data_IF_614449098485
#
_entry.id   IF_614449098485
#
_cell.length_a   1.000
_cell.length_b   1.000
_cell.length_c   1.000
_cell.angle_alpha   90.00
_cell.angle_beta   90.00
_cell.angle_gamma   90.00
#
_symmetry.space_group_name_H-M   'P 1'
#
loop_
_entity.id
_entity.type
_entity.pdbx_description
1 polymer ?
#
# COMPACT_ATOMS: atom_id res chain seq x y z
N UNK A 1 -7.61 41.43 -18.83
CA UNK A 1 -7.87 40.18 -18.74
C UNK A 1 -6.91 39.27 -18.78
N UNK A 2 -6.91 38.16 -18.10
CA UNK A 2 -6.31 37.56 -17.98
C UNK A 2 -5.88 35.67 -18.53
N UNK A 3 -4.84 35.77 -19.47
CA UNK A 3 -4.12 34.64 -20.53
C UNK A 3 -3.47 33.99 -20.59
N UNK A 4 -3.49 32.36 -20.49
CA UNK A 4 -2.94 31.54 -20.05
C UNK A 4 -2.13 31.04 -20.85
N UNK A 5 -1.35 30.92 -21.37
CA UNK A 5 0.18 30.52 -22.48
C UNK A 5 0.78 29.52 -21.52
N UNK A 6 0.76 28.14 -22.26
CA UNK A 6 1.83 26.87 -22.31
C UNK A 6 2.85 27.10 -23.40
N UNK A 7 4.50 26.82 -22.90
CA UNK A 7 5.38 26.81 -23.61
C UNK A 7 5.37 24.98 -24.29
N UNK A 8 5.41 24.85 -25.55
CA UNK A 8 5.49 23.77 -26.41
C UNK A 8 6.97 23.55 -27.08
N UNK A 9 7.63 22.88 -26.23
CA UNK A 9 9.16 22.88 -26.24
C UNK A 9 9.78 21.65 -27.32
N UNK A 10 8.40 20.91 -28.16
CA UNK A 10 9.22 20.97 -29.79
C UNK A 10 8.75 20.97 -30.64
N UNK A 11 8.19 22.39 -30.56
CA UNK A 11 8.03 23.30 -31.52
C UNK A 11 8.66 24.90 -31.31
N UNK A 12 9.24 25.13 -30.00
CA UNK A 12 9.95 26.25 -29.18
C UNK A 12 9.15 27.55 -29.35
N UNK A 13 7.26 27.28 -29.25
CA UNK A 13 6.65 28.31 -28.99
C UNK A 13 5.23 28.24 -27.78
N UNK A 14 4.31 29.61 -27.80
CA UNK A 14 3.51 29.81 -26.56
C UNK A 14 2.43 29.02 -27.34
N UNK A 15 1.96 28.49 -26.58
CA UNK A 15 0.53 28.60 -27.10
C UNK A 15 -0.62 28.61 -25.97
N UNK A 16 -1.44 29.42 -26.66
CA UNK A 16 -2.63 30.21 -25.34
C UNK A 16 -3.19 28.55 -25.19
N UNK A 17 -3.76 28.32 -23.93
CA UNK A 17 -4.26 27.26 -23.42
C UNK A 17 -5.66 27.57 -22.69
N UNK A 18 -6.44 27.33 -22.55
CA UNK A 18 -7.90 28.06 -22.66
C UNK A 18 -9.22 26.83 -21.51
N UNK A 19 -8.00 25.41 -21.39
CA UNK A 19 -8.89 24.53 -20.59
C UNK A 19 -8.38 23.80 -19.33
N UNK A 20 -7.31 23.50 -19.08
CA UNK A 20 -6.39 22.94 -18.51
C UNK A 20 -4.67 22.99 -18.43
N UNK A 21 -4.20 22.93 -17.20
CA UNK A 21 -2.93 22.95 -17.15
C UNK A 21 -2.29 21.41 -16.52
N UNK A 22 -1.07 20.94 -17.10
CA UNK A 22 -0.56 19.87 -16.34
C UNK A 22 0.61 19.66 -15.57
N UNK A 23 0.86 19.06 -14.54
CA UNK A 23 2.24 19.14 -13.51
C UNK A 23 3.18 19.74 -14.34
N UNK A 24 3.55 19.10 -15.59
CA UNK A 24 4.67 19.28 -16.33
C UNK A 24 4.95 20.41 -16.80
N UNK A 25 4.08 21.11 -16.79
CA UNK A 25 4.02 22.36 -18.00
C UNK A 25 4.83 23.65 -17.37
N UNK A 26 5.15 24.72 -18.45
CA UNK A 26 5.69 25.77 -17.83
C UNK A 26 4.55 26.86 -18.56
N UNK A 27 4.02 27.14 -17.68
CA UNK A 27 2.90 28.31 -18.23
C UNK A 27 3.31 30.10 -18.13
N UNK A 28 2.94 30.55 -18.76
CA UNK A 28 2.70 32.43 -18.48
C UNK A 28 1.42 32.57 -18.53
N UNK A 29 1.20 33.53 -17.35
CA UNK A 29 -0.12 33.79 -17.19
C UNK A 29 0.25 35.97 -17.23
N UNK A 30 -0.73 36.24 -18.50
CA UNK A 30 -0.40 37.56 -18.89
C UNK A 30 -1.33 38.56 -18.63
N UNK A 31 -0.82 39.10 -17.72
CA UNK A 31 -2.84 39.71 -16.94
C UNK A 31 -2.63 41.67 -17.65
N UNK A 32 -2.84 41.80 -18.91
CA UNK A 32 -3.24 42.78 -19.62
C UNK A 32 -3.54 44.29 -18.54
N UNK A 33 -3.95 43.92 -17.85
CA UNK A 33 -4.21 45.18 -17.00
C UNK A 33 -3.31 45.53 -15.75
N UNK A 34 -2.54 44.92 -15.83
CA UNK A 34 -1.11 45.58 -15.02
C UNK A 34 -0.21 44.97 -15.66
N UNK A 35 0.18 44.97 -16.82
CA UNK A 35 1.50 44.72 -17.49
C UNK A 35 2.13 43.69 -17.09
N UNK A 36 1.83 42.23 -16.12
CA UNK A 36 2.44 41.44 -15.60
C UNK A 36 2.26 40.21 -16.33
N UNK A 37 3.76 39.94 -16.43
CA UNK A 37 3.65 38.47 -16.74
C UNK A 37 4.08 37.51 -15.71
N UNK A 38 3.45 36.67 -15.31
CA UNK A 38 3.73 36.13 -14.45
C UNK A 38 3.87 34.45 -14.98
N UNK A 39 5.56 33.61 -14.70
CA UNK A 39 5.62 32.71 -14.60
C UNK A 39 5.38 31.67 -14.16
N UNK A 40 4.67 30.48 -14.47
CA UNK A 40 4.50 29.48 -13.30
C UNK A 40 5.07 28.09 -14.09
N UNK A 41 5.70 27.43 -13.01
CA UNK A 41 6.36 26.16 -13.78
C UNK A 41 6.13 25.16 -12.80
N UNK A 42 5.36 24.14 -13.72
CA UNK A 42 4.72 22.73 -12.73
C UNK A 42 5.83 21.64 -11.40
N UNK A 43 5.40 21.04 -10.53
CA UNK A 43 5.93 20.61 -10.22
C UNK A 43 6.73 19.54 -10.50
N UNK A 44 6.63 19.25 -11.98
CA UNK A 44 7.27 18.05 -12.72
C UNK A 44 7.90 18.49 -13.82
N UNK A 45 7.74 19.72 -13.96
CA UNK A 45 8.65 20.27 -14.86
C UNK A 45 9.99 20.50 -15.21
N UNK A 46 10.78 20.14 -16.37
CA UNK A 46 12.11 20.00 -16.46
C UNK A 46 13.17 21.21 -16.37
N UNK A 47 14.01 21.49 -16.00
CA UNK A 47 15.17 22.60 -15.32
C UNK A 47 15.34 22.69 -17.09
N UNK A 48 15.73 22.37 -17.85
CA UNK A 48 15.53 22.68 -19.41
C UNK A 48 14.87 23.28 -20.33
N UNK A 49 13.57 23.02 -19.88
CA UNK A 49 11.83 23.42 -20.13
C UNK A 49 12.10 24.80 -19.91
N UNK A 50 11.76 24.60 -18.38
CA UNK A 50 12.01 26.14 -18.02
C UNK A 50 13.00 26.99 -18.32
N UNK A 51 14.17 26.86 -18.52
CA UNK A 51 15.50 27.90 -19.46
C UNK A 51 15.07 28.27 -20.80
N UNK A 52 14.23 27.02 -21.75
CA UNK A 52 14.53 27.30 -23.12
C UNK A 52 12.88 27.99 -22.94
N UNK A 53 12.08 27.83 -22.12
CA UNK A 53 10.32 28.73 -22.43
C UNK A 53 10.81 30.07 -22.12
N UNK A 54 11.52 30.71 -20.72
CA UNK A 54 12.09 31.78 -20.54
C UNK A 54 13.08 32.54 -21.91
N UNK A 55 14.32 31.63 -22.36
CA UNK A 55 14.67 32.29 -23.34
C UNK A 55 13.65 32.39 -24.75
N UNK A 56 12.85 31.93 -25.18
CA UNK A 56 12.11 32.09 -26.23
C UNK A 56 11.24 33.30 -25.76
N UNK A 57 10.43 33.20 -24.20
CA UNK A 57 10.03 34.27 -23.89
C UNK A 57 10.29 35.56 -24.10
N UNK A 58 11.75 35.92 -23.64
CA UNK A 58 12.58 36.95 -23.39
C UNK A 58 12.88 37.50 -24.86
N UNK A 59 12.96 36.91 -25.66
CA UNK A 59 13.20 36.73 -27.06
C UNK A 59 11.67 37.74 -27.63
N UNK A 60 10.79 37.26 -27.48
CA UNK A 60 9.84 37.51 -27.97
C UNK A 60 8.98 38.89 -27.36
N UNK A 61 9.50 38.95 -26.28
CA UNK A 61 9.08 40.58 -25.52
C UNK A 61 9.81 41.47 -26.24
N UNK A 62 11.63 40.97 -26.50
CA UNK A 62 12.42 41.71 -27.23
C UNK A 62 12.24 42.15 -28.53
N UNK A 63 11.49 41.51 -29.32
CA UNK A 63 11.30 41.78 -30.40
C UNK A 63 9.92 42.61 -30.50
N UNK A 64 9.35 42.05 -29.49
CA UNK A 64 7.57 42.79 -29.83
C UNK A 64 7.22 44.35 -29.02
N UNK A 65 8.02 45.00 -27.91
CA UNK A 65 8.30 45.16 -26.84
C UNK A 65 8.40 46.71 -26.96
N UNK A 66 7.60 47.45 -27.86
CA UNK A 66 7.11 48.76 -27.33
C UNK A 66 6.41 48.95 -26.05
N UNK A 67 6.52 47.63 -25.28
CA UNK A 67 5.58 47.97 -24.18
C UNK A 67 6.19 47.16 -22.92
N UNK A 68 5.93 48.07 -21.52
CA UNK A 68 6.42 47.81 -20.40
C UNK A 68 6.10 46.92 -19.23
N UNK A 69 6.23 45.32 -19.81
CA UNK A 69 5.52 44.15 -19.92
C UNK A 69 6.55 43.80 -18.56
N UNK A 70 6.48 43.87 -17.18
CA UNK A 70 7.69 43.03 -16.48
C UNK A 70 7.06 41.81 -15.95
N UNK A 71 8.17 40.65 -16.08
CA UNK A 71 7.94 39.47 -16.02
C UNK A 71 8.29 39.27 -14.17
N UNK A 72 7.58 38.46 -13.95
CA UNK A 72 7.52 37.90 -12.53
C UNK A 72 7.36 36.23 -12.15
N UNK A 73 8.70 35.48 -11.83
CA UNK A 73 8.51 34.34 -11.55
C UNK A 73 7.69 34.28 -10.33
N UNK A 74 6.71 33.00 -10.68
CA UNK A 74 5.46 32.88 -9.50
C UNK A 74 6.53 31.91 -8.54
N UNK A 75 7.18 32.36 -7.08
CA UNK A 75 7.60 31.76 -5.84
C UNK A 75 6.50 31.51 -5.24
N UNK A 76 6.65 31.24 -3.83
CA UNK A 76 5.76 30.85 -2.82
C UNK A 76 4.71 31.99 -2.36
N UNK A 77 4.69 33.20 -2.72
CA UNK A 77 3.87 34.09 -2.76
C UNK A 77 2.84 34.22 -3.62
N UNK A 78 2.19 33.54 -4.22
CA UNK A 78 1.24 33.60 -5.39
C UNK A 78 0.01 34.44 -5.00
N UNK A 79 -0.46 35.62 -6.45
CA UNK A 79 -1.45 36.92 -5.80
C UNK A 79 -2.94 35.75 -5.80
N UNK A 80 -3.45 36.00 -5.42
CA UNK A 80 -4.75 35.58 -5.16
C UNK A 80 -5.60 35.39 -6.44
N UNK A 81 -6.08 36.24 -7.24
CA UNK A 81 -6.05 36.27 -8.72
C UNK A 81 -5.98 34.89 -9.32
N UNK A 82 -4.56 34.91 -9.48
CA UNK A 82 -3.80 33.68 -10.45
C UNK A 82 -3.83 32.32 -9.71
N UNK A 83 -3.99 32.49 -8.10
CA UNK A 83 -4.08 31.55 -7.56
C UNK A 83 -4.99 30.50 -7.67
N UNK A 84 -5.80 31.54 -7.70
CA UNK A 84 -7.95 30.74 -8.11
C UNK A 84 -7.84 30.58 -9.63
N UNK A 85 -7.13 30.92 -10.44
CA UNK A 85 -7.15 30.30 -11.82
C UNK A 85 -6.43 29.08 -12.13
N UNK A 86 -5.02 28.99 -11.27
CA UNK A 86 -4.49 28.36 -11.19
C UNK A 86 -4.66 26.60 -10.55
N UNK A 87 -5.76 27.16 -9.50
CA UNK A 87 -6.28 25.43 -8.67
C UNK A 87 -7.59 25.59 -9.62
N UNK A 88 -8.74 26.01 -10.72
CA UNK A 88 -9.31 25.79 -11.68
C UNK A 88 -8.95 24.67 -12.85
N UNK A 89 -7.42 25.58 -13.31
CA UNK A 89 -7.23 24.36 -14.38
C UNK A 89 -6.15 23.46 -14.27
N UNK A 90 -6.13 23.21 -12.71
CA UNK A 90 -5.17 21.88 -12.39
C UNK A 90 -6.11 20.71 -11.68
N UNK A 91 -7.51 21.34 -11.65
CA UNK A 91 -8.44 20.42 -11.28
C UNK A 91 -8.23 19.33 -11.99
N UNK A 92 -8.57 19.79 -13.37
CA UNK A 92 -8.33 18.12 -14.14
C UNK A 92 -7.51 17.44 -13.72
N UNK A 93 -6.14 17.79 -13.90
CA UNK A 93 -4.79 17.05 -13.44
C UNK A 93 -4.89 16.74 -12.41
N UNK A 94 -5.16 17.05 -11.35
CA UNK A 94 -5.85 16.62 -9.80
C UNK A 94 -6.38 15.33 -9.69
N UNK A 95 -7.41 15.56 -10.72
CA UNK A 95 -8.56 14.17 -11.09
C UNK A 95 -7.85 13.23 -11.89
N UNK A 96 -7.18 13.55 -12.63
CA UNK A 96 -6.47 12.23 -13.11
C UNK A 96 -5.18 11.57 -12.60
N UNK A 97 -4.45 12.21 -11.63
CA UNK A 97 -3.38 11.79 -11.02
C UNK A 97 -4.08 10.92 -9.64
N UNK A 98 -5.21 11.80 -9.02
CA UNK A 98 -6.19 10.21 -8.43
C UNK A 98 -6.26 9.14 -8.75
N UNK A 99 -6.65 9.16 -10.15
CA UNK A 99 -7.05 7.97 -10.87
C UNK A 99 -5.32 7.35 -11.32
N UNK A 100 -4.92 7.56 -11.68
CA UNK A 100 -3.75 6.71 -11.88
C UNK A 100 -2.79 6.28 -10.50
N UNK A 101 -3.36 6.74 -9.52
CA UNK A 101 -2.68 5.70 -8.22
C UNK A 101 -3.47 5.17 -7.57
N UNK A 102 -5.27 4.41 -8.62
CA UNK A 102 -5.54 3.18 -8.40
C UNK A 102 -4.95 1.96 -9.12
N UNK A 103 -4.13 1.52 -8.35
CA UNK A 103 -3.25 0.00 -9.04
C UNK A 103 -4.27 -0.62 -10.14
N UNK A 104 -5.56 -1.23 -8.76
CA UNK A 104 -6.48 -2.21 -9.69
C UNK A 104 -7.38 -1.74 -10.92
N UNK A 105 -7.30 -2.02 -11.83
CA UNK A 105 -8.03 -2.09 -13.13
C UNK A 105 -9.49 -2.66 -12.85
N UNK A 106 -9.32 -3.64 -12.69
CA UNK A 106 -10.85 -4.22 -12.52
C UNK A 106 -11.91 -4.59 -11.15
N UNK A 107 -12.80 -4.15 -11.50
CA UNK A 107 -13.96 -3.94 -10.23
C UNK A 107 -13.94 -5.77 -9.52
N UNK A 108 -14.27 -6.56 -10.44
CA UNK A 108 -13.93 -8.01 -9.78
C UNK A 108 -12.92 -8.62 -8.89
N UNK A 109 -11.47 -7.60 -9.48
CA UNK A 109 -10.14 -8.43 -8.70
C UNK A 109 -10.27 -7.22 -7.44
N UNK A 110 -10.42 -6.51 -7.65
CA UNK A 110 -10.94 -5.31 -6.16
C UNK A 110 -11.79 -6.15 -5.08
N UNK A 111 -12.92 -6.52 -6.10
CA UNK A 111 -13.91 -7.64 -4.75
C UNK A 111 -13.48 -8.75 -4.02
N UNK A 112 -12.76 -9.57 -4.93
CA UNK A 112 -12.14 -11.06 -4.78
C UNK A 112 -11.04 -10.62 -3.75
N UNK A 113 -10.20 -9.28 -4.34
CA UNK A 113 -8.62 -9.27 -3.12
C UNK A 113 -9.29 -8.41 -2.20
N UNK A 114 -10.41 -7.78 -1.76
CA UNK A 114 -11.19 -7.40 -0.76
C UNK A 114 -11.27 -8.63 0.38
N UNK A 115 -12.35 -9.83 -0.57
CA UNK A 115 -12.53 -10.70 0.13
C UNK A 115 -11.22 -11.52 0.91
N UNK A 116 -10.60 -12.17 0.30
CA UNK A 116 -9.36 -12.73 0.08
C UNK A 116 -8.69 -12.09 1.26
N UNK A 117 -8.20 -10.74 1.20
CA UNK A 117 -7.75 -10.21 2.20
C UNK A 117 -8.18 -9.96 3.61
N UNK A 118 -9.66 -9.95 3.54
CA UNK A 118 -9.76 -10.08 4.72
C UNK A 118 -9.99 -11.77 5.55
N UNK A 119 -10.22 -12.52 4.70
CA UNK A 119 -10.57 -13.88 5.69
C UNK A 119 -8.61 -14.24 5.78
N UNK A 120 -8.10 -13.99 5.00
CA UNK A 120 -6.26 -14.29 5.18
C UNK A 120 -5.91 -13.43 6.50
N UNK A 121 -6.05 -12.23 6.86
CA UNK A 121 -6.24 -11.80 8.05
C UNK A 121 -6.69 -11.83 9.59
N UNK A 122 -8.26 -12.85 8.96
CA UNK A 122 -8.34 -13.32 10.83
C UNK A 122 -7.96 -14.92 10.26
N UNK A 123 -7.87 -15.49 9.23
CA UNK A 123 -7.82 -16.84 9.45
C UNK A 123 -6.22 -17.11 10.54
N UNK A 124 -5.11 -16.24 10.84
CA UNK A 124 -3.77 -16.72 11.16
C UNK A 124 -4.47 -16.25 12.68
N UNK A 125 -5.34 -15.34 13.37
CA UNK A 125 -5.64 -15.19 14.31
C UNK A 125 -5.91 -16.37 14.82
N UNK A 126 -7.21 -16.83 14.17
CA UNK A 126 -7.92 -18.37 14.83
C UNK A 126 -7.02 -19.23 14.80
N UNK A 127 -5.89 -19.75 13.74
CA UNK A 127 -5.08 -20.17 14.23
C UNK A 127 -4.17 -20.30 15.79
N UNK A 128 -3.63 -18.93 15.97
CA UNK A 128 -3.23 -18.61 17.35
C UNK A 128 -4.08 -19.08 18.26
N UNK A 129 -5.53 -18.34 18.59
CA UNK A 129 -6.18 -18.69 19.38
C UNK A 129 -6.24 -20.59 19.87
N UNK A 130 -6.31 -20.82 18.68
CA UNK A 130 -6.70 -22.77 18.76
C UNK A 130 -5.19 -22.67 19.46
N UNK A 131 -3.95 -22.75 18.94
CA UNK A 131 -2.64 -22.83 19.76
C UNK A 131 -2.63 -22.79 21.17
N UNK A 132 -3.32 -21.26 21.64
CA UNK A 132 -3.14 -20.58 22.67
C UNK A 132 -4.66 -21.81 23.83
N UNK A 133 -5.62 -21.91 22.86
CA UNK A 133 -6.04 -22.61 23.85
C UNK A 133 -5.36 -23.70 24.94
N UNK A 134 -4.19 -24.20 24.82
CA UNK A 134 -3.25 -25.19 25.35
C UNK A 134 -3.26 -24.39 26.69
N UNK A 135 -3.11 -22.69 26.90
CA UNK A 135 -3.04 -22.06 28.51
C UNK A 135 -4.08 -22.63 29.32
N UNK A 136 -5.33 -23.47 28.52
CA UNK A 136 -6.40 -23.81 29.72
C UNK A 136 -6.61 -25.22 29.57
N UNK A 137 -5.53 -26.10 29.71
CA UNK A 137 -5.40 -27.03 29.83
C UNK A 137 -5.17 -27.35 31.47
N UNK A 138 -5.44 -28.83 31.93
CA UNK A 138 -5.34 -29.45 33.10
C UNK A 138 -3.89 -29.04 33.80
N UNK A 139 -3.90 -28.54 34.69
CA UNK A 139 -2.34 -28.32 35.42
C UNK A 139 -2.06 -29.43 36.88
N UNK A 140 -0.71 -29.53 36.80
CA UNK A 140 -0.47 -30.48 37.76
C UNK A 140 0.93 -30.09 38.29
N UNK A 141 0.95 -28.99 39.31
CA UNK A 141 1.84 -28.21 39.23
C UNK A 141 2.51 -27.63 38.54
N UNK A 142 3.82 -27.56 38.01
CA UNK A 142 4.62 -27.31 36.63
C UNK A 142 4.38 -27.62 36.06
N UNK A 143 3.33 -28.56 35.51
CA UNK A 143 2.77 -29.28 34.10
C UNK A 143 1.86 -29.25 33.38
N UNK A 144 1.06 -29.22 32.35
CA UNK A 144 0.22 -29.00 32.13
C UNK A 144 -0.18 -30.76 31.77
N UNK A 145 -1.13 -31.03 32.12
CA UNK A 145 -1.47 -32.50 31.71
C UNK A 145 -2.57 -32.61 30.29
N UNK A 146 -2.95 -33.22 29.36
CA UNK A 146 -3.03 -33.55 28.05
C UNK A 146 -3.35 -35.01 27.92
N UNK A 147 -4.47 -35.43 26.98
CA UNK A 147 -4.66 -36.49 27.13
C UNK A 147 -4.39 -36.84 25.39
N UNK A 148 -3.62 -37.61 24.63
CA UNK A 148 -3.34 -37.97 23.84
C UNK A 148 -3.73 -37.61 22.53
N UNK A 149 -4.92 -38.07 22.63
CA UNK A 149 -5.95 -37.81 21.51
C UNK A 149 -6.20 -36.05 21.64
N UNK A 150 -6.60 -35.61 22.80
CA UNK A 150 -7.10 -34.17 22.43
C UNK A 150 -5.69 -33.38 21.71
N UNK A 151 -4.49 -33.68 22.45
CA UNK A 151 -3.21 -33.10 21.83
C UNK A 151 -3.17 -33.48 20.33
N UNK A 152 -3.17 -34.46 20.06
CA UNK A 152 -3.55 -34.44 18.24
C UNK A 152 -4.43 -33.65 17.68
N UNK A 153 -5.72 -34.14 17.94
CA UNK A 153 -7.31 -33.19 17.49
C UNK A 153 -6.27 -31.69 17.36
N UNK A 154 -5.98 -30.68 18.75
CA UNK A 154 -5.49 -29.81 18.77
C UNK A 154 -4.56 -29.47 17.49
N UNK A 155 -3.62 -30.27 18.10
CA UNK A 155 -2.82 -29.95 16.53
C UNK A 155 -3.23 -30.17 15.44
N UNK A 156 -4.08 -30.68 14.83
CA UNK A 156 -4.50 -31.45 13.32
C UNK A 156 -5.49 -30.19 13.12
N UNK A 157 -5.99 -29.22 14.46
CA UNK A 157 -7.05 -28.34 14.13
C UNK A 157 -6.36 -27.45 13.34
N UNK A 158 -5.07 -26.82 14.18
CA UNK A 158 -4.40 -25.73 13.65
C UNK A 158 -3.53 -26.20 12.64
N UNK A 159 -3.22 -27.27 12.61
CA UNK A 159 -2.57 -27.77 11.23
C UNK A 159 -3.37 -27.39 9.79
N UNK A 160 -4.93 -28.20 9.79
CA UNK A 160 -5.65 -28.19 8.58
C UNK A 160 -5.86 -26.48 8.18
N UNK A 161 -6.57 -25.28 9.88
CA UNK A 161 -6.30 -24.06 9.31
C UNK A 161 -5.05 -23.09 8.69
N UNK A 162 -3.87 -23.94 8.89
CA UNK A 162 -2.60 -23.04 8.66
C UNK A 162 -2.74 -23.55 6.90
N UNK A 163 -3.16 -24.53 6.25
CA UNK A 163 -2.97 -25.36 4.78
C UNK A 163 -4.17 -24.78 4.18
N UNK A 164 -5.63 -24.01 4.89
CA UNK A 164 -6.57 -23.03 4.45
C UNK A 164 -5.87 -22.46 4.51
N UNK A 165 -5.08 -21.38 4.95
CA UNK A 165 -4.38 -20.26 4.88
C UNK A 165 -3.52 -20.00 3.65
N UNK A 166 -2.62 -21.10 3.77
CA UNK A 166 -1.80 -21.13 2.80
C UNK A 166 -2.58 -21.25 1.43
N UNK A 167 -3.46 -22.21 0.68
CA UNK A 167 -4.27 -22.18 -0.28
C UNK A 167 -5.10 -20.66 -0.67
N UNK A 168 -5.23 -19.76 0.91
CA UNK A 168 -5.80 -18.10 0.49
C UNK A 168 -4.33 -17.70 -0.37
N UNK A 169 -3.23 -17.83 -0.19
CA UNK A 169 -2.30 -16.83 -0.27
C UNK A 169 -1.48 -16.98 -2.05
N UNK A 170 -2.12 -17.93 -2.34
CA UNK A 170 -1.96 -18.42 -3.74
C UNK A 170 -2.45 -17.55 -4.84
N UNK A 171 -4.41 -17.79 -4.31
CA UNK A 171 -5.04 -16.22 -5.61
C UNK A 171 -4.83 -15.20 -5.23
N UNK A 172 -4.29 -14.90 -3.63
CA UNK A 172 -3.80 -13.31 -3.09
C UNK A 172 -2.63 -12.93 -4.20
N UNK A 173 -1.58 -14.23 -4.47
CA UNK A 173 -0.72 -13.24 -5.26
C UNK A 173 -0.85 -13.69 -6.72
N UNK A 174 -1.47 -14.47 -6.86
CA UNK A 174 -1.77 -14.92 -8.88
C UNK A 174 -2.38 -13.06 -9.52
N UNK A 175 -3.57 -12.56 -8.36
CA UNK A 175 -4.29 -11.16 -8.51
C UNK A 175 -3.23 -10.12 -8.46
N UNK A 176 -2.56 -10.30 -7.41
CA UNK A 176 -1.17 -9.15 -7.21
C UNK A 176 -0.18 -9.05 -8.51
N UNK A 177 0.27 -10.32 -8.91
CA UNK A 177 1.10 -10.25 -10.43
C UNK A 177 0.14 -9.65 -11.28
N UNK A 178 -1.29 -9.91 -11.51
CA UNK A 178 -2.17 -9.56 -12.30
C UNK A 178 -2.12 -8.31 -12.59
N UNK A 179 -2.04 -7.52 -10.92
CA UNK A 179 -2.66 -5.77 -11.32
C UNK A 179 -1.23 -5.28 -10.55
N UNK A 180 -0.26 -6.14 -10.89
CA UNK A 180 1.28 -5.44 -10.72
C UNK A 180 1.60 -4.78 -9.18
N UNK A 181 1.03 -5.62 -8.37
CA UNK A 181 1.09 -4.72 -6.94
C UNK A 181 2.34 -5.61 -6.12
N UNK A 182 3.40 -4.49 -6.36
CA UNK A 182 4.87 -5.23 -5.78
C UNK A 182 4.68 -5.23 -4.22
N UNK A 183 4.36 -4.69 -3.77
CA UNK A 183 4.07 -4.90 -1.80
C UNK A 183 3.04 -5.95 -1.89
N UNK A 184 1.72 -6.54 -2.06
CA UNK A 184 1.44 -7.61 -1.90
C UNK A 184 1.82 -9.00 -2.29
N UNK A 185 2.83 -8.89 -3.42
CA UNK A 185 3.34 -9.88 -3.78
C UNK A 185 4.56 -10.42 -2.63
N UNK A 186 5.03 -9.45 -2.24
CA UNK A 186 6.44 -9.22 -1.26
C UNK A 186 5.61 -9.93 -0.32
N UNK A 187 4.53 -9.65 0.39
CA UNK A 187 3.53 -10.04 1.18
C UNK A 187 3.24 -11.26 1.77
N UNK A 188 2.48 -11.96 0.38
CA UNK A 188 2.04 -12.89 -0.08
C UNK A 188 3.10 -14.12 0.31
N UNK A 189 4.49 -13.77 -0.83
CA UNK A 189 5.17 -14.81 -0.73
C UNK A 189 5.85 -14.86 0.78
N UNK A 190 6.25 -14.14 1.18
CA UNK A 190 6.27 -13.81 2.95
C UNK A 190 5.72 -14.66 3.46
N UNK A 191 4.43 -14.89 3.33
CA UNK A 191 3.57 -15.86 4.07
C UNK A 191 3.13 -16.96 3.40
N UNK A 192 3.49 -17.13 2.73
CA UNK A 192 3.75 -18.44 2.12
C UNK A 192 4.59 -19.07 2.58
N UNK A 193 6.24 -18.26 3.40
CA UNK A 193 6.94 -18.75 3.00
C UNK A 193 7.00 -19.56 5.05
N UNK A 194 6.22 -18.46 5.79
CA UNK A 194 6.32 -18.48 6.86
C UNK A 194 5.01 -19.69 7.25
N UNK A 195 3.94 -19.74 6.52
CA UNK A 195 2.96 -20.50 7.02
C UNK A 195 3.16 -21.90 6.33
N UNK A 196 4.34 -22.28 5.22
CA UNK A 196 4.81 -23.41 4.90
C UNK A 196 5.90 -23.90 6.29
N UNK A 197 6.86 -23.02 6.72
CA UNK A 197 7.74 -23.22 7.64
C UNK A 197 6.60 -23.95 8.98
N UNK A 198 5.87 -23.10 9.36
CA UNK A 198 5.01 -23.56 10.45
C UNK A 198 4.00 -24.87 9.82
N UNK A 199 3.66 -25.14 9.57
CA UNK A 199 3.39 -26.71 8.76
C UNK A 199 4.16 -27.51 8.91
N UNK A 200 5.59 -27.52 8.26
CA UNK A 200 6.90 -28.25 9.05
C UNK A 200 7.04 -28.16 10.26
N UNK A 201 6.95 -27.08 11.04
CA UNK A 201 7.71 -27.02 12.45
C UNK A 201 6.09 -28.34 13.34
N UNK A 202 5.13 -28.12 13.40
CA UNK A 202 3.56 -28.83 13.67
C UNK A 202 3.55 -30.05 13.20
N UNK A 203 4.34 -30.18 12.02
CA UNK A 203 4.66 -31.80 11.68
C UNK A 203 5.50 -32.53 12.28
N UNK A 204 6.26 -32.18 13.33
CA UNK A 204 6.89 -32.58 14.39
C UNK A 204 6.32 -32.98 15.46
N UNK A 205 4.99 -32.79 15.39
CA UNK A 205 3.79 -33.50 16.74
C UNK A 205 4.59 -33.88 17.53
N UNK A 206 4.65 -35.11 18.36
CA UNK A 206 5.65 -35.42 19.37
C UNK A 206 6.35 -34.85 19.87
N UNK A 207 7.20 -34.56 18.68
CA UNK A 207 8.65 -34.07 18.86
C UNK A 207 8.46 -32.65 19.11
N UNK A 208 7.42 -32.02 19.37
CA UNK A 208 7.67 -30.79 19.04
C UNK A 208 7.53 -29.94 21.24
N UNK A 209 7.90 -30.87 21.93
CA UNK A 209 7.54 -30.50 23.61
C UNK A 209 8.37 -31.52 24.36
N UNK A 210 9.52 -31.43 24.90
CA UNK A 210 9.69 -32.29 25.60
C UNK A 210 8.99 -32.96 27.58
N UNK A 211 8.49 -34.07 26.73
CA UNK A 211 7.19 -34.99 27.59
C UNK A 211 7.85 -35.25 28.84
N UNK A 212 7.40 -34.52 29.79
CA UNK A 212 7.98 -35.34 31.43
C UNK A 212 7.92 -37.06 31.43
N UNK A 213 8.46 -37.27 32.57
CA UNK A 213 8.87 -38.83 32.89
C UNK A 213 7.42 -39.33 33.37
N UNK A 214 6.38 -38.84 33.65
CA UNK A 214 5.17 -39.59 34.18
C UNK A 214 4.25 -39.38 32.86
N UNK A 215 4.91 -38.52 31.63
CA UNK A 215 4.16 -39.56 30.49
C UNK A 215 3.87 -40.47 29.61
N UNK A 216 2.77 -41.35 29.59
CA UNK A 216 2.14 -42.56 28.97
C UNK A 216 1.91 -42.38 27.48
N UNK A 217 1.62 -43.37 27.13
CA UNK A 217 1.25 -43.32 25.65
C UNK A 217 -0.47 -42.77 25.20
N UNK A 218 -0.78 -42.27 26.43
CA UNK A 218 -2.65 -41.79 26.44
C UNK A 218 -2.47 -40.40 27.08
N UNK A 219 -2.09 -40.05 27.88
CA UNK A 219 -1.52 -38.89 28.89
C UNK A 219 -0.09 -38.18 28.74
N UNK A 220 0.08 -37.44 27.95
CA UNK A 220 1.31 -36.30 28.58
C UNK A 220 1.08 -35.32 29.16
N UNK A 221 2.72 -34.84 29.81
CA UNK A 221 2.84 -34.24 30.88
C UNK A 221 3.77 -33.44 29.94
N UNK A 222 3.47 -32.14 30.11
CA UNK A 222 4.36 -30.76 29.62
C UNK A 222 4.85 -29.54 30.42
N UNK A 223 5.85 -29.32 30.54
CA UNK A 223 6.14 -28.35 30.99
C UNK A 223 5.62 -26.79 31.18
N UNK A 224 5.06 -26.36 31.63
CA UNK A 224 4.53 -24.93 30.90
C UNK A 224 5.08 -23.59 30.49
N UNK A 225 6.61 -23.83 30.78
CA UNK A 225 7.57 -22.73 29.93
C UNK A 225 7.96 -23.62 28.56
N UNK A 226 7.71 -24.64 28.21
CA UNK A 226 7.48 -25.07 27.25
C UNK A 226 6.48 -24.58 26.35
N UNK A 227 5.45 -24.65 26.74
CA UNK A 227 4.14 -23.79 26.24
C UNK A 227 4.37 -22.59 25.67
N UNK A 228 4.69 -21.69 26.86
CA UNK A 228 4.66 -19.84 26.64
C UNK A 228 6.07 -19.69 25.65
N UNK A 229 6.85 -20.96 25.31
CA UNK A 229 8.23 -20.43 24.09
C UNK A 229 8.04 -20.68 23.20
N UNK A 230 6.92 -22.34 23.39
CA UNK A 230 6.18 -22.31 21.51
C UNK A 230 5.28 -20.94 21.44
N UNK A 231 4.57 -20.62 22.13
CA UNK A 231 3.15 -19.62 21.90
C UNK A 231 3.76 -18.35 21.56
N UNK A 232 4.85 -17.86 22.18
CA UNK A 232 6.22 -16.82 21.92
C UNK A 232 7.05 -17.12 20.32
N UNK A 233 7.08 -17.82 20.51
CA UNK A 233 7.34 -18.35 19.18
C UNK A 233 6.56 -18.29 17.82
N UNK A 234 5.42 -19.21 18.29
CA UNK A 234 4.14 -18.85 17.07
C UNK A 234 3.50 -17.60 16.81
N UNK A 235 3.43 -16.37 18.36
CA UNK A 235 2.61 -15.65 18.10
C UNK A 235 4.23 -14.45 17.20
N UNK A 236 4.86 -14.65 17.36
CA UNK A 236 5.98 -14.06 16.53
C UNK A 236 6.60 -14.07 15.07
N UNK A 237 6.15 -15.59 15.15
CA UNK A 237 6.01 -15.66 13.45
C UNK A 237 4.66 -15.36 12.67
N UNK A 238 3.31 -15.26 13.27
CA UNK A 238 2.20 -14.92 12.69
C UNK A 238 2.15 -13.57 12.63
N UNK A 239 2.94 -12.51 14.03
CA UNK A 239 2.93 -11.16 13.95
C UNK A 239 3.82 -10.63 12.40
N UNK A 240 5.25 -11.23 12.21
CA UNK A 240 5.78 -10.96 10.98
C UNK A 240 5.22 -10.78 9.96
N UNK A 241 4.03 -11.57 9.68
CA UNK A 241 3.40 -11.47 8.18
C UNK A 241 1.96 -11.00 8.36
N UNK A 242 1.78 -10.82 9.69
CA UNK A 242 0.20 -10.29 9.71
C UNK A 242 0.31 -8.80 10.10
N UNK A 243 1.28 -8.33 10.58
CA UNK A 243 1.05 -7.04 10.39
C UNK A 243 1.42 -6.21 9.20
N UNK A 244 2.46 -6.59 8.26
CA UNK A 244 2.21 -5.55 7.01
C UNK A 244 1.28 -6.15 6.54
N UNK A 245 0.69 -7.18 6.64
CA UNK A 245 -1.24 -7.25 5.36
C UNK A 245 -2.06 -6.13 5.92
N UNK A 246 -1.93 -6.76 7.64
CA UNK A 246 -3.32 -5.47 7.85
C UNK A 246 -3.21 -4.46 7.70
N UNK A 247 -1.76 -3.12 7.79
CA UNK A 247 -1.32 -2.58 7.32
C UNK A 247 -2.07 -2.00 5.43
N UNK A 248 -1.78 -2.99 5.07
CA UNK A 248 -1.92 -3.05 3.26
C UNK A 248 -3.26 -3.22 3.31
N UNK A 249 -4.02 -4.20 3.79
CA UNK A 249 -5.53 -4.50 3.80
C UNK A 249 -6.06 -3.38 4.14
N UNK A 250 -5.96 -2.32 4.98
CA UNK A 250 -6.82 -1.09 5.82
C UNK A 250 -6.36 -0.24 4.35
N UNK A 251 -5.20 -0.28 4.38
CA UNK A 251 -5.38 1.11 2.94
C UNK A 251 -5.69 0.74 1.84
N UNK A 252 -6.07 -0.49 1.56
CA UNK A 252 -6.76 -0.90 0.21
C UNK A 252 -7.90 -0.87 0.23
N UNK A 253 -8.78 -1.32 1.32
CA UNK A 253 -9.99 -1.09 1.90
C UNK A 253 -10.71 0.70 1.87
N UNK A 254 -9.53 1.43 2.22
CA UNK A 254 -9.72 3.38 2.31
C UNK A 254 -9.85 3.65 0.92
N UNK A 255 -8.95 3.19 -0.06
CA UNK A 255 -8.72 3.33 -1.21
C UNK A 255 -9.94 3.24 -2.62
N UNK A 256 -10.08 2.18 -1.87
CA UNK A 256 -11.21 0.83 -2.79
C UNK A 256 -12.81 1.35 -2.19
N UNK A 257 -13.06 1.76 -1.61
CA UNK A 257 -14.25 1.94 -0.43
C UNK A 257 -15.49 2.11 -1.43
N UNK A 258 -15.41 2.97 -2.41
CA UNK A 258 -16.53 3.26 -3.39
C UNK A 258 -16.51 2.12 -4.40
N UNK A 259 -15.68 1.00 -4.60
CA UNK A 259 -16.01 0.14 -5.00
C UNK A 259 -16.22 -1.49 -4.62
N UNK A 260 -16.67 -0.86 -3.27
CA UNK A 260 -16.92 -2.33 -2.45
C UNK A 260 -17.82 -2.40 -2.07
N UNK A 261 -18.91 -1.14 -1.46
CA UNK A 261 -20.11 -0.49 -1.34
C UNK A 261 -20.20 0.93 -1.84
#
# INVERSE_FOLDING_TARGET
MLKVFIFYEEKNKWIEEHSHLLYHDFAAFIDEDTKLIYLWNGPKSTKERLKKGTEVLYRLIQQFAETDFQIKKLNKKIPSHIKSCLENYLEVAKKEEKIADYQYSQFFTIRIHALISIISLILPIIVFVILASSLFWDTLGNDYIISANNYNNWLLMAFILLVICLLLFIPQLIIAIYEYDKAIIVFSSISMIISISLLVYLQQGIFLFQFQESSTPTLYYITKIDIYLFLLLISSAIMLFEIPNFIKTVNFLATYKKFLF
#
